data_IF_513225418040
#
_entry.id   IF_513225418040
#
_cell.length_a   1.000
_cell.length_b   1.000
_cell.length_c   1.000
_cell.angle_alpha   90.00
_cell.angle_beta   90.00
_cell.angle_gamma   90.00
#
_symmetry.space_group_name_H-M   'P 1'
#
loop_
_entity.id
_entity.type
_entity.pdbx_description
1 polymer ?
#
# COMPACT_ATOMS: atom_id res chain seq x y z
N UNK A 1 -60.60 -36.29 1.08
CA UNK A 1 -61.09 -35.05 0.16
C UNK A 1 -59.49 -33.94 0.20
N UNK A 2 -59.49 -33.55 -0.99
CA UNK A 2 -58.33 -32.45 -1.25
C UNK A 2 -59.44 -30.67 -1.28
N UNK A 3 -58.98 -30.12 -0.52
CA UNK A 3 -59.01 -28.61 -1.25
C UNK A 3 -57.37 -28.13 -0.43
N UNK A 4 -56.71 -27.71 -1.08
CA UNK A 4 -55.39 -26.93 -1.00
C UNK A 4 -55.75 -25.34 -1.72
N UNK A 5 -56.10 -24.53 -1.09
CA UNK A 5 -56.80 -23.32 -1.13
C UNK A 5 -54.85 -22.71 -1.44
N UNK A 6 -54.86 -21.97 -2.42
CA UNK A 6 -53.66 -21.09 -3.16
C UNK A 6 -53.95 -19.26 -1.92
N UNK A 7 -53.02 -19.39 -2.07
CA UNK A 7 -52.47 -17.49 -1.87
C UNK A 7 -52.27 -17.18 -0.66
N UNK A 8 -51.27 -16.14 -0.47
CA UNK A 8 -51.34 -15.32 0.99
C UNK A 8 -50.46 -15.85 2.18
N UNK A 9 -49.33 -15.83 2.41
CA UNK A 9 -48.21 -14.77 3.07
C UNK A 9 -46.74 -15.69 3.18
N UNK A 10 -46.08 -14.64 2.91
CA UNK A 10 -45.48 -13.61 3.69
C UNK A 10 -44.13 -13.75 3.66
N UNK A 11 -43.51 -12.84 2.90
CA UNK A 11 -42.01 -12.49 2.82
C UNK A 11 -41.24 -12.01 3.70
N UNK A 12 -40.15 -12.07 4.10
CA UNK A 12 -39.45 -11.82 5.39
C UNK A 12 -39.09 -12.40 6.41
N UNK A 13 -38.08 -13.35 6.01
CA UNK A 13 -37.16 -13.95 6.64
C UNK A 13 -36.24 -12.53 7.26
N UNK A 14 -35.97 -12.02 8.16
CA UNK A 14 -34.69 -10.80 8.94
C UNK A 14 -33.37 -11.65 9.10
N UNK A 15 -32.76 -11.84 8.34
CA UNK A 15 -31.18 -11.82 9.12
C UNK A 15 -30.52 -10.61 8.89
N UNK A 16 -30.31 -10.46 10.84
CA UNK A 16 -29.45 -9.79 10.99
C UNK A 16 -28.29 -10.22 12.11
N UNK A 17 -27.31 -9.92 11.93
CA UNK A 17 -26.14 -9.23 12.56
C UNK A 17 -24.84 -9.06 11.62
N UNK A 18 -24.90 -7.61 11.81
CA UNK A 18 -23.87 -6.95 11.21
C UNK A 18 -22.49 -7.65 11.41
N UNK A 19 -21.58 -7.33 10.40
CA UNK A 19 -20.03 -7.42 10.46
C UNK A 19 -19.78 -6.60 9.56
N UNK A 20 -19.73 -5.20 10.04
CA UNK A 20 -18.84 -4.30 9.06
C UNK A 20 -17.61 -4.47 7.96
N UNK A 21 -18.10 -4.86 6.80
CA UNK A 21 -17.16 -4.79 5.60
C UNK A 21 -16.76 -2.96 4.95
N UNK A 22 -15.97 -2.76 5.70
CA UNK A 22 -15.07 -1.83 5.33
C UNK A 22 -15.15 -2.05 3.60
N UNK A 23 -14.94 -0.52 2.38
CA UNK A 23 -15.11 -1.04 1.33
C UNK A 23 -13.28 -0.99 1.41
N UNK A 24 -13.04 -2.28 0.81
CA UNK A 24 -11.52 -2.16 0.37
C UNK A 24 -11.49 -1.14 -1.00
N UNK A 25 -10.53 -0.38 -1.11
CA UNK A 25 -9.87 0.60 -1.82
C UNK A 25 -10.28 -0.17 -2.91
N UNK A 26 -10.82 0.85 -4.24
CA UNK A 26 -11.22 0.51 -5.43
C UNK A 26 -10.05 0.24 -6.60
N UNK A 27 -8.72 0.54 -6.28
CA UNK A 27 -7.79 0.25 -7.05
C UNK A 27 -6.54 -0.86 -6.86
N UNK A 28 -7.21 -1.54 -5.77
CA UNK A 28 -6.99 -3.10 -5.78
C UNK A 28 -7.83 -4.12 -6.81
N UNK A 29 -8.80 -3.15 -7.27
CA UNK A 29 -9.82 -3.76 -8.32
C UNK A 29 -9.31 -3.63 -9.92
N UNK A 30 -8.90 -1.88 -9.76
CA UNK A 30 -8.73 -1.42 -11.44
C UNK A 30 -7.41 -0.87 -11.68
N UNK A 31 -6.54 -0.79 -11.29
CA UNK A 31 -5.26 -1.26 -11.39
C UNK A 31 -5.13 -2.69 -11.58
N UNK A 32 -4.73 -2.42 -13.22
CA UNK A 32 -4.32 -3.75 -14.19
C UNK A 32 -3.51 -4.78 -13.23
N UNK A 33 -3.29 -4.96 -11.89
CA UNK A 33 -2.09 -5.65 -11.18
C UNK A 33 -2.47 -6.63 -11.01
N UNK A 34 -3.70 -6.98 -10.54
CA UNK A 34 -3.88 -8.95 -10.27
C UNK A 34 -5.02 -9.40 -10.61
N UNK A 35 -6.21 -8.88 -11.03
CA UNK A 35 -7.62 -9.74 -11.24
C UNK A 35 -8.41 -8.96 -12.41
N UNK A 36 -9.19 -10.18 -13.57
CA UNK A 36 -9.88 -9.20 -14.56
C UNK A 36 -10.87 -9.88 -14.07
N UNK A 37 -12.22 -9.32 -13.45
CA UNK A 37 -13.76 -9.81 -12.91
C UNK A 37 -14.55 -9.29 -13.81
N UNK A 38 -14.03 -10.10 -15.53
CA UNK A 38 -15.09 -10.64 -15.88
C UNK A 38 -15.06 -11.39 -17.23
N UNK A 39 -14.89 -12.60 -16.90
CA UNK A 39 -15.14 -13.40 -18.23
C UNK A 39 -16.21 -14.60 -17.37
N UNK A 40 -17.62 -14.37 -17.62
CA UNK A 40 -18.55 -15.40 -17.60
C UNK A 40 -18.16 -16.68 -19.31
N UNK A 41 -17.02 -17.25 -18.69
CA UNK A 41 -17.16 -18.75 -19.07
C UNK A 41 -16.37 -19.34 -18.59
N UNK A 42 -17.17 -20.71 -18.63
CA UNK A 42 -16.94 -22.21 -17.63
C UNK A 42 -15.60 -22.72 -19.17
N UNK A 43 -14.77 -22.82 -17.37
CA UNK A 43 -14.08 -23.54 -17.55
C UNK A 43 -12.63 -23.80 -16.82
N UNK A 44 -12.65 -25.04 -15.60
CA UNK A 44 -11.60 -25.47 -15.04
C UNK A 44 -10.39 -25.16 -15.08
N UNK A 45 -9.85 -24.13 -14.65
CA UNK A 45 -8.70 -23.52 -14.30
C UNK A 45 -8.81 -23.32 -12.56
N UNK A 46 -8.34 -24.18 -11.76
CA UNK A 46 -8.49 -24.50 -10.41
C UNK A 46 -7.66 -23.27 -9.79
N UNK A 47 -8.58 -22.68 -8.76
CA UNK A 47 -8.04 -21.55 -8.33
C UNK A 47 -7.24 -21.70 -7.39
N UNK A 48 -5.96 -21.24 -7.81
CA UNK A 48 -4.46 -21.26 -7.05
C UNK A 48 -3.24 -20.25 -7.53
N UNK A 49 -3.47 -18.88 -7.72
CA UNK A 49 -2.52 -17.63 -8.36
C UNK A 49 -2.81 -16.95 -7.57
N UNK A 50 -2.11 -16.46 -6.38
CA UNK A 50 -1.23 -15.08 -5.72
C UNK A 50 -0.55 -15.17 -4.64
N UNK A 51 -1.39 -16.34 -3.85
CA UNK A 51 -0.69 -15.91 -2.27
C UNK A 51 0.85 -16.44 -2.19
N UNK A 52 1.09 -15.48 -1.61
CA UNK A 52 2.78 -15.92 -1.27
C UNK A 52 2.78 -17.19 -0.54
N UNK A 53 4.28 -17.66 -0.48
CA UNK A 53 3.76 -19.01 -0.02
C UNK A 53 5.16 -18.40 1.33
N UNK A 54 4.79 -19.71 2.64
CA UNK A 54 4.74 -19.66 3.85
C UNK A 54 6.85 -20.22 3.36
N UNK A 55 7.26 -19.29 4.56
CA UNK A 55 8.43 -19.53 4.72
C UNK A 55 9.55 -19.45 2.65
N UNK A 56 9.04 -18.86 2.51
CA UNK A 56 9.59 -18.47 0.99
C UNK A 56 11.32 -17.70 1.33
N UNK A 57 12.11 -17.33 0.42
CA UNK A 57 12.96 -16.14 0.34
C UNK A 57 12.12 -15.30 0.07
N UNK A 58 12.28 -13.77 0.46
CA UNK A 58 12.10 -12.61 -0.47
C UNK A 58 12.27 -12.67 -1.46
N UNK A 59 13.13 -12.87 -2.13
CA UNK A 59 13.23 -13.55 -3.61
C UNK A 59 12.52 -13.89 -4.65
N UNK A 60 11.22 -14.55 -4.24
CA UNK A 60 9.79 -14.68 -4.31
C UNK A 60 9.10 -13.47 -4.94
N UNK A 61 9.41 -12.57 -4.45
CA UNK A 61 8.64 -11.19 -4.96
C UNK A 61 9.09 -10.60 -5.75
N UNK A 62 10.65 -10.77 -6.01
CA UNK A 62 11.14 -10.08 -7.41
C UNK A 62 10.73 -9.60 -8.19
N UNK A 63 9.68 -10.42 -9.10
CA UNK A 63 9.10 -10.28 -10.39
C UNK A 63 8.11 -8.96 -9.91
N UNK A 64 7.37 -9.55 -8.58
CA UNK A 64 5.84 -7.70 -8.44
C UNK A 64 6.73 -6.44 -8.32
N UNK A 65 7.75 -6.73 -7.51
CA UNK A 65 8.39 -5.83 -6.77
C UNK A 65 9.23 -4.73 -8.29
N UNK A 66 9.57 -5.40 -9.68
CA UNK A 66 10.04 -5.25 -10.54
C UNK A 66 9.11 -3.95 -11.01
N UNK A 67 7.33 -4.27 -11.06
CA UNK A 67 6.35 -3.23 -11.73
C UNK A 67 6.65 -1.98 -10.52
N UNK A 68 6.78 -2.43 -9.56
CA UNK A 68 6.66 -1.04 -8.79
C UNK A 68 7.57 -0.12 -8.95
N UNK A 69 9.01 -0.63 -9.59
CA UNK A 69 9.57 0.78 -10.20
C UNK A 69 9.43 1.25 -10.89
N UNK A 70 8.56 1.17 -11.44
CA UNK A 70 7.73 1.76 -13.08
C UNK A 70 6.80 2.43 -12.51
N UNK A 71 6.25 1.72 -11.51
CA UNK A 71 4.72 2.84 -11.10
C UNK A 71 5.13 3.92 -10.75
N UNK A 72 6.35 3.83 -9.78
CA UNK A 72 6.85 4.87 -8.95
C UNK A 72 7.95 6.06 -9.84
N UNK A 73 7.97 5.47 -11.08
CA UNK A 73 8.87 6.68 -11.81
C UNK A 73 8.28 7.90 -11.70
N UNK A 74 7.14 8.29 -11.97
CA UNK A 74 6.25 9.58 -11.50
C UNK A 74 7.15 10.54 -10.39
N UNK A 75 7.08 9.63 -9.40
CA UNK A 75 7.86 10.34 -7.72
C UNK A 75 9.07 10.96 -8.14
N UNK A 76 9.91 9.89 -8.79
CA UNK A 76 11.63 10.24 -9.28
C UNK A 76 11.68 11.17 -10.43
N UNK A 77 10.67 11.54 -11.08
CA UNK A 77 10.63 12.87 -12.09
C UNK A 77 10.59 13.97 -11.53
N UNK A 78 10.03 13.72 -10.37
CA UNK A 78 9.61 15.42 -9.47
C UNK A 78 11.11 16.27 -9.39
N UNK A 79 10.49 17.92 -9.70
CA UNK A 79 11.80 18.22 -8.77
C UNK A 79 12.37 17.94 -7.48
N UNK A 80 13.28 18.09 -6.98
CA UNK A 80 14.34 17.37 -5.42
C UNK A 80 13.54 18.22 -4.89
N UNK A 81 13.25 19.41 -4.34
CA UNK A 81 11.98 20.14 -3.60
C UNK A 81 10.66 19.91 -3.39
N UNK A 82 10.16 19.42 -4.39
CA UNK A 82 8.93 18.80 -4.31
C UNK A 82 9.11 17.49 -4.10
N UNK A 83 9.99 16.68 -4.33
CA UNK A 83 10.01 15.42 -3.67
C UNK A 83 10.09 15.60 -2.06
N UNK A 84 11.25 16.04 -1.97
CA UNK A 84 11.19 16.37 -0.75
C UNK A 84 10.34 16.70 0.43
N UNK A 85 9.56 17.75 -0.15
CA UNK A 85 8.63 18.03 0.54
C UNK A 85 7.13 16.79 0.58
N UNK A 86 6.75 16.12 -0.49
CA UNK A 86 5.81 14.86 -0.68
C UNK A 86 6.55 14.36 0.40
N UNK A 87 7.51 13.94 0.18
CA UNK A 87 8.59 12.71 1.17
C UNK A 87 8.38 13.09 2.73
N UNK A 88 8.53 14.79 2.84
CA UNK A 88 8.44 15.31 4.40
C UNK A 88 6.59 14.98 4.65
N UNK A 89 5.81 15.29 3.73
CA UNK A 89 4.35 15.75 4.53
C UNK A 89 3.69 13.71 4.80
N UNK A 90 4.82 12.92 3.19
CA UNK A 90 4.04 11.78 3.56
C UNK A 90 4.60 11.07 5.17
N UNK A 91 5.91 11.18 5.18
CA UNK A 91 6.14 10.44 6.70
C UNK A 91 5.71 11.44 7.88
N UNK A 92 4.63 12.54 7.97
CA UNK A 92 4.01 12.68 8.92
C UNK A 92 2.72 12.56 8.89
N UNK A 93 2.57 12.05 7.95
CA UNK A 93 0.68 11.81 7.75
C UNK A 93 0.54 9.81 7.96
N UNK A 94 2.10 8.99 7.77
CA UNK A 94 1.88 7.88 8.76
C UNK A 94 1.78 7.91 10.24
N UNK A 95 1.83 9.06 10.93
CA UNK A 95 0.93 9.16 12.45
C UNK A 95 -0.23 9.62 12.27
N UNK A 96 -1.42 9.93 11.44
CA UNK A 96 -2.65 10.42 11.39
C UNK A 96 -3.45 9.92 10.91
N UNK A 97 -3.29 8.54 11.29
CA UNK A 97 -5.03 7.88 10.55
C UNK A 97 -6.10 8.41 9.93
N UNK A 98 -6.63 9.59 10.57
CA UNK A 98 -7.44 10.56 9.85
C UNK A 98 -7.34 10.99 8.95
N UNK A 99 -6.23 10.72 8.58
CA UNK A 99 -5.49 11.83 7.05
C UNK A 99 -5.59 11.10 6.41
N UNK A 100 -4.87 9.74 6.69
CA UNK A 100 -5.02 8.78 5.70
C UNK A 100 -6.01 8.22 5.05
N UNK A 101 -6.87 8.05 5.64
CA UNK A 101 -8.27 7.63 5.10
C UNK A 101 -9.17 8.31 4.39
N UNK A 102 -8.69 10.20 5.03
CA UNK A 102 -9.41 10.80 4.05
C UNK A 102 -8.80 10.80 2.84
N UNK A 103 -7.33 10.89 2.58
CA UNK A 103 -6.96 11.87 1.55
C UNK A 103 -6.55 10.30 0.77
N UNK A 104 -7.01 8.91 0.83
CA UNK A 104 -7.74 7.72 0.19
C UNK A 104 -9.02 8.01 -0.54
N UNK A 105 -9.89 8.53 0.31
CA UNK A 105 -11.19 8.59 0.23
C UNK A 105 -11.15 9.55 -1.49
N UNK A 106 -10.58 10.74 -1.08
CA UNK A 106 -10.28 11.83 -2.17
C UNK A 106 -9.29 11.31 -2.85
N UNK A 107 -8.58 10.43 -2.74
CA UNK A 107 -7.61 9.86 -4.32
C UNK A 107 -8.68 9.11 -4.86
N UNK A 108 -9.62 8.02 -4.54
CA UNK A 108 -10.00 7.21 -4.65
C UNK A 108 -11.39 8.21 -5.66
N UNK A 109 -11.68 8.93 -5.51
CA UNK A 109 -12.48 9.64 -5.93
C UNK A 109 -12.21 10.58 -7.29
N UNK A 110 -10.77 11.19 -7.06
CA UNK A 110 -10.82 11.54 -8.33
C UNK A 110 -9.78 10.81 -9.07
N UNK A 111 -9.52 9.53 -8.82
CA UNK A 111 -8.95 8.45 -9.80
C UNK A 111 -9.99 7.98 -10.40
N UNK A 112 -11.48 7.90 -9.78
CA UNK A 112 -12.69 7.43 -10.70
C UNK A 112 -13.35 8.34 -11.51
N UNK A 113 -12.89 9.66 -11.38
CA UNK A 113 -12.95 11.09 -11.64
C UNK A 113 -14.15 11.81 -11.36
N UNK A 114 -14.96 11.36 -10.52
CA UNK A 114 -15.59 11.66 -9.18
C UNK A 114 -15.72 13.00 -8.56
N UNK A 115 -15.91 13.93 -7.96
CA UNK A 115 -15.91 14.70 -7.04
C UNK A 115 -15.77 14.29 -5.60
N UNK A 116 -14.81 14.29 -4.60
CA UNK A 116 -14.60 14.51 -3.53
C UNK A 116 -15.39 14.87 -2.59
N UNK A 117 -16.50 14.24 -1.75
CA UNK A 117 -16.99 14.93 -0.74
C UNK A 117 -16.49 14.97 0.71
N UNK A 118 -16.00 16.48 0.67
CA UNK A 118 -15.39 17.05 1.85
C UNK A 118 -15.79 17.40 3.06
N UNK A 119 -17.71 17.16 2.77
CA UNK A 119 -18.66 18.17 3.88
C UNK A 119 -18.17 16.92 5.45
N UNK A 120 -17.95 15.70 5.41
CA UNK A 120 -17.61 15.29 7.05
C UNK A 120 -16.12 15.55 7.60
N UNK A 121 -15.39 16.40 6.75
CA UNK A 121 -13.58 16.69 6.77
C UNK A 121 -13.94 18.23 8.10
N UNK A 122 -13.21 17.94 8.96
CA UNK A 122 -12.99 19.28 9.72
C UNK A 122 -11.92 20.37 9.01
N UNK A 123 -11.87 21.41 9.06
CA UNK A 123 -11.42 22.90 8.56
C UNK A 123 -9.76 22.72 8.61
N UNK A 124 -9.35 22.33 9.52
CA UNK A 124 -7.45 22.38 9.67
C UNK A 124 -7.28 20.60 8.76
N UNK A 125 -8.43 19.75 8.24
CA UNK A 125 -7.89 18.81 7.65
C UNK A 125 -7.88 19.02 6.40
N UNK A 126 -8.77 19.55 5.84
CA UNK A 126 -9.55 20.37 4.60
C UNK A 126 -7.74 21.18 3.97
N UNK A 127 -7.51 21.90 5.13
CA UNK A 127 -6.37 22.84 4.63
C UNK A 127 -5.11 21.50 4.23
N UNK A 128 -4.98 21.13 5.57
CA UNK A 128 -3.87 19.72 4.81
C UNK A 128 -3.61 19.36 3.80
N UNK A 129 -5.29 18.60 3.01
CA UNK A 129 -5.08 18.13 2.02
C UNK A 129 -5.32 18.90 0.71
N UNK A 130 -5.78 19.82 1.13
CA UNK A 130 -5.45 21.16 -0.58
C UNK A 130 -3.76 21.11 -0.62
N UNK A 131 -3.44 21.29 0.45
CA UNK A 131 -1.67 21.36 0.85
C UNK A 131 -0.91 20.38 0.14
N UNK A 132 -1.85 19.18 0.47
CA UNK A 132 -0.70 17.41 -0.22
C UNK A 132 -1.12 17.98 -1.80
N UNK A 133 -2.79 18.07 -2.22
CA UNK A 133 -3.13 17.97 -3.79
C UNK A 133 -2.31 18.88 -4.58
N UNK A 134 -2.01 19.96 -3.80
CA UNK A 134 -0.62 21.25 -4.59
C UNK A 134 -0.14 20.79 -4.40
N UNK A 135 1.07 19.82 -3.64
CA UNK A 135 1.81 19.07 -4.02
C UNK A 135 2.20 18.25 -5.56
N UNK A 136 1.21 17.44 -5.50
CA UNK A 136 1.04 16.62 -6.53
C UNK A 136 0.44 17.63 -8.03
N UNK A 137 0.50 18.77 -7.92
CA UNK A 137 -0.26 19.78 -8.91
C UNK A 137 -1.69 19.28 -8.98
N UNK A 138 -2.28 18.77 -8.08
CA UNK A 138 -4.16 19.06 -7.73
C UNK A 138 -4.86 20.39 -7.36
N UNK A 139 -5.55 20.69 -7.52
CA UNK A 139 -6.09 21.92 -6.79
C UNK A 139 -7.79 21.53 -6.80
N UNK A 140 -8.67 21.24 -5.36
CA UNK A 140 -9.46 21.53 -4.71
C UNK A 140 -10.59 22.60 -5.05
N UNK A 141 -10.01 23.34 -5.53
CA UNK A 141 -10.71 24.97 -5.73
C UNK A 141 -11.92 25.04 -6.42
N UNK A 142 -13.36 24.82 -5.60
CA UNK A 142 -14.56 25.10 -6.12
C UNK A 142 -15.37 24.60 -7.36
N UNK A 143 -15.90 23.63 -7.44
CA UNK A 143 -17.21 23.27 -8.09
C UNK A 143 -17.18 23.14 -9.69
N UNK A 144 -16.27 23.81 -10.31
CA UNK A 144 -15.62 24.25 -11.44
C UNK A 144 -14.60 23.50 -11.82
N UNK A 145 -15.01 22.19 -12.08
CA UNK A 145 -13.88 21.10 -12.92
C UNK A 145 -12.88 21.04 -12.05
N UNK A 146 -12.19 20.02 -12.14
CA UNK A 146 -10.98 18.86 -12.10
C UNK A 146 -10.68 19.60 -13.19
N UNK A 147 -9.84 20.71 -13.68
CA UNK A 147 -8.97 20.55 -14.55
C UNK A 147 -7.60 19.50 -14.72
N UNK A 148 -8.32 18.60 -15.37
CA UNK A 148 -6.99 17.45 -15.67
C UNK A 148 -6.33 17.46 -16.23
N UNK A 149 -4.83 18.16 -15.11
CA UNK A 149 -3.66 18.61 -15.59
C UNK A 149 -3.10 17.63 -16.68
N UNK A 150 -1.74 18.38 -17.00
CA UNK A 150 -0.99 17.38 -18.06
C UNK A 150 -1.27 15.64 -17.63
N UNK A 151 -0.70 14.72 -19.04
CA UNK A 151 -0.65 13.54 -18.27
C UNK A 151 0.32 12.89 -17.52
N UNK A 152 1.70 13.36 -17.31
CA UNK A 152 2.27 13.40 -16.21
C UNK A 152 1.96 14.10 -14.46
N UNK A 153 0.69 14.77 -14.44
CA UNK A 153 -0.10 14.72 -13.08
C UNK A 153 -1.10 13.30 -13.00
N UNK A 154 -1.77 13.21 -13.89
CA UNK A 154 -2.66 11.84 -13.25
C UNK A 154 -1.67 9.95 -13.17
N UNK A 155 0.21 10.30 -14.29
CA UNK A 155 0.79 9.20 -13.50
C UNK A 155 0.91 9.28 -12.25
N UNK A 156 1.50 10.76 -11.95
CA UNK A 156 1.81 11.52 -10.31
C UNK A 156 0.65 10.75 -9.16
N UNK A 157 -0.49 11.22 -9.82
CA UNK A 157 -1.87 10.57 -8.93
C UNK A 157 -2.20 9.72 -8.85
N UNK A 158 -1.96 8.36 -10.10
CA UNK A 158 -2.24 7.27 -9.83
C UNK A 158 -0.70 6.44 -8.98
N UNK A 159 0.53 7.08 -8.73
CA UNK A 159 1.12 6.50 -8.00
C UNK A 159 1.13 7.07 -6.64
N UNK A 160 0.33 8.30 -6.16
CA UNK A 160 0.41 8.56 -5.20
C UNK A 160 -0.82 7.68 -4.34
N UNK A 161 -1.95 7.20 -5.35
CA UNK A 161 -3.30 6.56 -4.89
C UNK A 161 -2.50 5.38 -4.71
N UNK A 162 -1.74 4.46 -5.12
CA UNK A 162 -1.49 3.30 -5.09
C UNK A 162 -0.42 3.30 -4.01
N UNK A 163 0.51 4.35 -3.21
CA UNK A 163 1.35 4.57 -2.23
C UNK A 163 0.22 4.81 -1.03
N UNK A 164 -0.66 5.02 -1.29
CA UNK A 164 -2.52 5.81 0.18
C UNK A 164 -2.53 4.71 0.28
N UNK A 165 -3.23 3.70 -0.85
CA UNK A 165 -3.88 2.56 -0.38
C UNK A 165 -3.11 1.36 0.31
N UNK A 166 -1.80 1.37 -0.07
CA UNK A 166 -1.07 0.64 0.76
C UNK A 166 -0.57 1.19 2.07
N UNK A 167 -0.72 2.46 2.41
CA UNK A 167 -0.34 3.13 3.88
C UNK A 167 -1.53 2.59 4.60
N UNK A 168 -2.95 2.84 3.78
CA UNK A 168 -4.03 2.63 4.35
C UNK A 168 -4.02 1.17 5.23
N UNK A 169 -3.78 0.31 4.22
CA UNK A 169 -4.41 -1.38 4.50
C UNK A 169 -3.17 -1.64 5.84
N UNK A 170 -2.05 -0.98 6.01
CA UNK A 170 -0.94 -1.15 6.98
C UNK A 170 -1.84 -0.87 8.21
N UNK A 171 -1.42 -1.63 9.43
CA UNK A 171 -1.92 -1.10 10.68
C UNK A 171 -0.87 -0.05 11.32
N UNK A 172 -1.78 1.16 12.44
CA UNK A 172 -0.98 2.14 12.96
C UNK A 172 0.23 1.47 13.45
N UNK A 173 0.13 0.42 14.13
CA UNK A 173 1.59 -0.03 14.67
C UNK A 173 2.45 -0.27 13.75
N UNK A 174 2.46 -1.20 12.52
CA UNK A 174 2.96 -0.69 11.32
C UNK A 174 3.46 0.59 11.19
N UNK A 175 2.39 1.59 10.67
CA UNK A 175 2.75 2.98 10.22
C UNK A 175 4.03 3.79 10.62
N UNK A 176 3.66 3.41 12.23
CA UNK A 176 4.75 4.39 13.71
C UNK A 176 6.11 3.63 12.96
N UNK A 177 6.12 1.59 12.94
CA UNK A 177 7.22 1.37 12.60
C UNK A 177 7.86 1.48 11.23
N UNK A 178 7.52 2.04 10.29
CA UNK A 178 7.61 2.54 9.40
C UNK A 178 7.84 3.94 8.92
N UNK A 179 7.45 4.82 9.99
CA UNK A 179 7.95 6.32 10.36
C UNK A 179 9.28 6.37 10.72
N UNK A 180 9.24 5.34 11.91
CA UNK A 180 11.00 4.82 12.64
C UNK A 180 11.57 4.69 11.91
N UNK A 181 11.70 3.60 10.15
CA UNK A 181 12.39 3.57 9.63
C UNK A 181 12.81 4.34 8.71
N UNK A 182 11.66 5.21 8.21
CA UNK A 182 12.06 6.79 7.34
C UNK A 182 13.52 7.33 7.90
N UNK A 183 12.66 7.86 9.43
CA UNK A 183 14.06 8.67 10.25
C UNK A 183 15.49 7.73 10.64
N UNK A 184 15.34 6.44 10.65
CA UNK A 184 16.82 5.62 10.56
C UNK A 184 17.64 5.82 9.08
N UNK A 185 16.80 6.19 8.14
CA UNK A 185 16.94 5.97 6.63
C UNK A 185 17.65 4.52 6.69
N UNK A 186 17.10 4.00 7.08
CA UNK A 186 16.61 2.21 6.52
C UNK A 186 15.94 1.60 5.01
N UNK A 187 15.33 2.74 4.82
CA UNK A 187 13.78 2.20 3.76
C UNK A 187 14.85 1.70 2.27
N UNK A 188 15.71 2.21 1.39
CA UNK A 188 16.35 2.04 1.24
C UNK A 188 17.19 0.27 0.78
N UNK A 189 17.92 0.12 1.94
CA UNK A 189 18.07 -1.31 2.02
C UNK A 189 17.25 -2.42 2.10
N UNK A 190 16.17 -2.10 2.89
CA UNK A 190 15.08 -2.83 2.62
C UNK A 190 14.82 -3.34 1.69
N UNK A 191 14.09 -2.18 0.91
CA UNK A 191 13.82 -2.31 -0.72
C UNK A 191 14.59 -3.65 -1.64
N UNK A 192 16.58 -3.38 -1.05
CA UNK A 192 17.29 -3.77 -1.49
C UNK A 192 17.35 -5.54 -1.35
N UNK A 193 16.32 -6.03 -0.47
CA UNK A 193 16.36 -7.44 0.33
C UNK A 193 15.95 -8.35 -0.46
N UNK A 194 14.73 -8.09 -1.01
CA UNK A 194 13.88 -9.40 -2.35
C UNK A 194 15.23 -9.35 -3.51
N UNK A 195 16.05 -8.15 -3.76
CA UNK A 195 16.97 -8.66 -4.74
C UNK A 195 18.47 -9.53 -4.57
N UNK A 196 18.63 -9.57 -3.19
CA UNK A 196 20.05 -9.83 -2.61
C UNK A 196 20.04 -10.77 -2.01
N UNK A 197 19.17 -11.55 -1.23
CA UNK A 197 18.59 -12.87 -0.60
C UNK A 197 18.48 -13.43 -1.58
N UNK A 198 19.55 -15.23 -1.01
CA UNK A 198 19.65 -16.39 -1.84
C UNK A 198 18.67 -16.71 -1.89
N UNK A 199 18.76 -18.54 -2.35
CA UNK A 199 17.16 -18.95 -2.37
C UNK A 199 17.02 -19.49 -0.77
N UNK A 200 18.20 -19.73 -0.14
CA UNK A 200 17.59 -19.68 1.02
C UNK A 200 16.87 -18.44 1.88
N UNK A 201 16.77 -17.63 1.41
CA UNK A 201 16.50 -15.98 2.10
C UNK A 201 17.83 -15.62 3.08
N UNK A 202 18.96 -15.73 2.78
CA UNK A 202 19.76 -15.72 3.12
C UNK A 202 20.26 -14.51 2.80
N UNK A 203 21.81 -13.20 3.52
CA UNK A 203 22.11 -11.85 2.55
C UNK A 203 23.08 -12.02 3.87
N UNK A 204 24.34 -11.62 3.53
CA UNK A 204 25.36 -11.43 4.33
C UNK A 204 25.42 -10.14 5.00
N UNK A 205 25.90 -9.98 6.33
CA UNK A 205 25.76 -8.58 6.42
C UNK A 205 26.83 -7.40 6.49
N UNK A 206 27.68 -8.14 5.25
CA UNK A 206 28.63 -7.43 5.18
C UNK A 206 28.51 -6.78 3.44
N UNK A 207 27.33 -7.70 2.98
CA UNK A 207 26.85 -7.08 1.96
C UNK A 207 26.64 -4.94 1.61
N UNK A 208 26.75 -4.02 1.22
CA UNK A 208 27.07 -3.01 1.36
C UNK A 208 25.36 -2.38 1.69
N UNK A 209 24.53 -2.80 0.90
CA UNK A 209 23.21 -2.38 1.11
C UNK A 209 22.51 -2.68 2.20
N UNK A 210 23.18 -4.00 3.10
CA UNK A 210 22.68 -4.28 4.21
C UNK A 210 23.47 -3.88 5.37
N UNK A 211 24.62 -3.05 5.44
CA UNK A 211 25.56 -2.89 5.96
C UNK A 211 24.91 -1.93 7.32
N UNK A 212 24.19 -1.12 6.67
CA UNK A 212 23.06 -0.02 6.88
C UNK A 212 21.65 -1.19 8.28
N UNK A 213 21.70 -1.80 8.06
CA UNK A 213 21.17 -2.72 9.58
C UNK A 213 21.94 -3.57 10.42
N UNK A 214 23.38 -3.44 10.44
CA UNK A 214 23.96 -3.87 11.64
C UNK A 214 24.30 -3.20 12.53
N UNK A 215 23.54 -1.93 13.29
CA UNK A 215 23.35 -1.40 14.27
C UNK A 215 21.79 -1.94 15.31
N UNK A 216 22.06 -2.44 16.16
CA UNK A 216 21.05 -3.23 16.77
C UNK A 216 20.02 -2.53 17.15
N UNK A 217 19.91 -1.18 17.54
CA UNK A 217 18.45 -0.36 17.73
C UNK A 217 18.12 -0.11 16.11
N UNK A 218 18.67 -0.01 14.82
CA UNK A 218 18.40 -0.07 13.87
C UNK A 218 17.37 -1.29 13.67
N UNK A 219 18.14 -2.84 13.53
CA UNK A 219 17.68 -4.03 13.45
C UNK A 219 16.27 -4.09 14.44
N UNK A 220 16.23 -4.06 15.41
CA UNK A 220 15.31 -4.21 16.38
C UNK A 220 13.84 -3.66 15.80
N UNK A 221 13.46 -2.07 15.34
CA UNK A 221 12.89 -1.70 14.63
C UNK A 221 12.17 -2.36 12.86
N UNK A 222 13.20 -2.65 12.08
CA UNK A 222 12.90 -3.64 10.88
C UNK A 222 12.58 -4.51 10.93
N UNK A 223 12.84 -5.51 12.12
CA UNK A 223 12.92 -6.90 12.61
C UNK A 223 11.29 -6.85 13.27
N UNK A 224 10.61 -5.92 13.40
CA UNK A 224 9.22 -5.54 13.78
C UNK A 224 8.50 -5.13 13.03
N UNK A 225 8.84 -4.17 11.72
CA UNK A 225 8.50 -3.70 10.87
C UNK A 225 7.64 -4.78 10.03
N UNK A 226 8.81 -5.67 9.80
CA UNK A 226 8.73 -7.37 9.14
C UNK A 226 8.07 -7.99 9.35
N UNK A 227 8.34 -8.13 10.78
CA UNK A 227 6.77 -9.07 11.46
C UNK A 227 5.70 -8.61 11.48
N UNK A 228 5.62 -7.43 11.45
CA UNK A 228 4.11 -6.50 11.52
C UNK A 228 3.42 -7.15 10.21
N UNK A 229 4.06 -7.56 9.07
CA UNK A 229 3.75 -7.73 7.54
C UNK A 229 3.72 -9.31 7.06
N UNK A 230 4.46 -10.42 8.53
CA UNK A 230 4.21 -11.29 8.27
C UNK A 230 5.74 -11.58 7.15
N UNK A 231 6.59 -11.29 7.28
CA UNK A 231 7.93 -11.66 7.29
C UNK A 231 8.99 -11.82 8.13
N UNK A 232 9.67 -12.93 8.56
CA UNK A 232 10.43 -13.04 9.50
C UNK A 232 12.47 -12.39 9.03
N UNK A 233 12.63 -12.16 10.14
CA UNK A 233 13.95 -11.40 10.01
C UNK A 233 14.67 -11.56 11.06
N UNK A 234 15.66 -12.48 11.04
CA UNK A 234 16.42 -12.92 11.76
C UNK A 234 18.21 -12.58 11.44
N UNK A 235 18.48 -12.34 12.83
CA UNK A 235 19.88 -12.37 12.51
C UNK A 235 20.66 -13.00 13.18
N UNK A 236 21.76 -13.44 12.48
CA UNK A 236 23.53 -13.94 12.94
C UNK A 236 24.37 -12.88 13.06
N UNK A 237 25.74 -13.51 13.68
CA UNK A 237 26.46 -12.57 13.60
C UNK A 237 27.25 -12.01 12.34
N UNK A 238 26.72 -13.25 11.38
CA UNK A 238 27.70 -12.56 9.80
C UNK A 238 26.15 -12.50 8.41
N UNK A 239 25.10 -12.83 8.80
CA UNK A 239 23.93 -12.73 8.20
C UNK A 239 22.58 -12.52 8.91
N UNK A 240 21.97 -11.78 7.90
CA UNK A 240 20.22 -11.96 8.29
C UNK A 240 19.74 -12.62 7.08
N UNK A 241 18.68 -13.77 7.94
CA UNK A 241 17.38 -14.49 7.08
C UNK A 241 16.50 -13.42 7.47
N UNK A 242 15.51 -13.55 5.19
CA UNK A 242 14.59 -13.02 5.08
C UNK A 242 13.98 -14.26 4.44
N UNK A 243 12.63 -14.58 5.24
CA UNK A 243 11.57 -15.44 4.88
C UNK A 243 10.12 -15.06 5.35
N UNK A 244 9.03 -15.57 4.70
CA UNK A 244 8.10 -15.21 4.80
C UNK A 244 7.32 -16.44 6.33
N UNK A 245 6.51 -15.61 6.77
CA UNK A 245 5.70 -16.12 7.75
C UNK A 245 4.59 -17.47 7.60
N UNK A 246 3.81 -18.17 8.33
CA UNK A 246 2.78 -18.83 7.93
C UNK A 246 1.81 -17.62 7.40
N UNK A 247 1.20 -18.48 6.63
CA UNK A 247 0.19 -17.75 5.78
C UNK A 247 0.27 -16.22 5.29
N UNK A 248 1.20 -15.61 4.68
CA UNK A 248 1.80 -14.25 4.84
C UNK A 248 0.49 -13.61 3.87
N UNK A 249 0.01 -13.94 3.22
CA UNK A 249 -1.55 -13.49 2.28
C UNK A 249 -0.56 -12.39 1.45
N UNK A 250 -0.89 -11.19 1.15
CA UNK A 250 -0.63 -10.41 0.38
C UNK A 250 0.42 -9.27 1.38
N UNK A 251 0.30 -8.73 2.60
CA UNK A 251 1.03 -8.54 3.95
C UNK A 251 2.57 -8.23 3.82
N UNK A 252 2.90 -8.59 2.71
CA UNK A 252 4.75 -8.92 2.65
C UNK A 252 4.54 -7.75 1.27
N UNK A 253 3.92 -7.96 0.34
CA UNK A 253 3.38 -6.94 -0.93
C UNK A 253 2.89 -5.56 -0.73
N UNK A 254 1.96 -5.46 0.18
CA UNK A 254 2.03 -4.14 0.49
C UNK A 254 2.78 -3.55 1.49
N UNK A 255 3.62 -3.97 2.24
CA UNK A 255 4.71 -3.18 2.94
C UNK A 255 5.43 -2.86 1.67
N UNK A 256 5.83 -3.91 0.87
CA UNK A 256 6.58 -3.45 0.17
C UNK A 256 6.29 -2.36 -1.07
N UNK A 257 5.01 -1.94 -1.37
CA UNK A 257 4.36 -1.03 -2.35
C UNK A 257 5.01 0.27 -1.37
N UNK A 258 4.47 0.30 -0.16
CA UNK A 258 4.74 1.37 0.65
C UNK A 258 6.02 1.72 0.89
N UNK A 259 7.29 1.03 1.14
CA UNK A 259 8.77 0.95 1.10
C UNK A 259 9.46 1.45 -0.04
N UNK A 260 8.86 0.93 -1.51
CA UNK A 260 9.08 1.82 -2.60
C UNK A 260 8.81 2.84 -3.10
N UNK A 261 7.60 3.00 -2.76
CA UNK A 261 6.81 4.61 -2.44
C UNK A 261 7.51 5.15 -2.17
N UNK A 262 7.83 5.53 -0.67
CA UNK A 262 8.74 6.04 0.45
C UNK A 262 10.23 6.14 -0.05
N UNK A 263 10.67 4.68 -0.64
CA UNK A 263 12.35 4.94 -1.38
C UNK A 263 12.28 5.47 -2.46
N UNK A 264 11.66 5.89 -3.58
CA UNK A 264 11.14 6.77 -4.54
C UNK A 264 10.98 8.12 -4.23
N UNK A 265 10.50 8.42 -3.02
CA UNK A 265 10.43 10.35 -2.68
C UNK A 265 11.83 10.24 -1.75
N UNK A 266 12.24 9.60 -1.43
CA UNK A 266 13.03 9.68 0.31
C UNK A 266 14.45 10.64 -0.53
N UNK A 267 15.08 10.31 -2.29
CA UNK A 267 16.11 10.29 -3.06
C UNK A 267 17.34 9.49 -2.55
N UNK A 268 18.26 9.09 -3.29
CA UNK A 268 19.48 7.80 -3.26
C UNK A 268 20.22 9.28 -2.48
#
# INVERSE_FOLDING_TARGET
EFCLLHDQEGGFEKESSEGSASPHSALFRDASFFYHPDAVDNEMHSGANSLIRSDAALSVLKQDLSRLETQFQPFVKLPEDKQRALYKTLCELLLREDMVTALEDVLDDLCTGDQPDLKGLKPAQRGDLADFLQLLGCSLQSELSLQRYQPQDEELLSATHLLISAVSELSDRTLALLRACCDLRVVPALCCLPNITSADGTVALSAPPVAALAGGGRFDVVQRLFASSNILLERTESSVKAVTMKEPGFFPLVLYVALYGFRALGGN
#
